data_IF_589495769570
#
_entry.id   IF_589495769570
#
_cell.length_a   1.000
_cell.length_b   1.000
_cell.length_c   1.000
_cell.angle_alpha   90.00
_cell.angle_beta   90.00
_cell.angle_gamma   90.00
#
_symmetry.space_group_name_H-M   'P 1'
#
loop_
_entity.id
_entity.type
_entity.pdbx_description
1 polymer ?
#
# COMPACT_ATOMS: atom_id res chain seq x y z
N UNK A 1 6.46 12.84 15.69
CA UNK A 1 6.67 11.31 15.85
C UNK A 1 6.49 10.92 14.22
N UNK A 2 7.67 9.86 14.43
CA UNK A 2 7.79 9.64 13.43
C UNK A 2 6.77 7.91 12.59
N UNK A 3 6.38 7.70 11.62
CA UNK A 3 6.06 6.42 11.51
C UNK A 3 6.27 5.96 10.15
N UNK A 4 6.74 4.20 10.14
CA UNK A 4 6.89 3.27 8.70
C UNK A 4 5.35 3.11 7.98
N UNK A 5 5.31 3.17 6.95
CA UNK A 5 4.14 2.62 6.54
C UNK A 5 4.79 1.95 5.43
N UNK A 6 5.04 0.56 5.67
CA UNK A 6 5.10 -0.09 4.14
C UNK A 6 3.34 -0.86 4.12
N UNK A 7 3.62 -0.54 2.42
CA UNK A 7 2.16 -0.91 1.59
C UNK A 7 2.84 -2.26 0.60
N UNK A 8 1.92 -3.14 0.61
CA UNK A 8 2.10 -4.68 -0.61
C UNK A 8 0.67 -4.80 -1.07
N UNK A 9 0.86 -5.17 -1.85
CA UNK A 9 -0.06 -6.65 -2.85
C UNK A 9 -0.01 -7.44 -2.03
N UNK A 10 -0.68 -8.14 -1.87
CA UNK A 10 -1.29 -10.00 -1.67
C UNK A 10 -1.76 -10.62 -2.25
N UNK A 11 -1.41 -11.68 -2.72
CA UNK A 11 -1.61 -12.88 -3.67
C UNK A 11 -1.85 -14.12 -2.97
N UNK A 12 -3.25 -14.68 -3.15
CA UNK A 12 -3.17 -16.21 -2.59
C UNK A 12 -2.68 -17.20 -2.72
N UNK A 13 -1.53 -17.07 -3.93
CA UNK A 13 -0.85 -18.36 -4.45
C UNK A 13 0.72 -18.22 -4.29
N UNK A 14 1.54 -19.04 -4.48
CA UNK A 14 2.86 -18.47 -3.95
C UNK A 14 3.73 -17.77 -5.14
N UNK A 15 4.61 -17.08 -5.02
CA UNK A 15 5.37 -16.31 -5.78
C UNK A 15 6.27 -16.92 -6.68
N UNK A 16 6.68 -18.25 -6.82
CA UNK A 16 7.10 -19.28 -7.49
C UNK A 16 5.83 -19.95 -8.83
N UNK A 17 4.61 -19.81 -8.48
CA UNK A 17 3.51 -19.93 -9.32
C UNK A 17 2.88 -19.00 -10.27
N UNK A 18 3.92 -18.00 -10.19
CA UNK A 18 3.69 -16.64 -10.97
C UNK A 18 4.91 -16.31 -11.65
N UNK A 19 5.51 -17.23 -11.68
CA UNK A 19 7.22 -17.12 -12.32
C UNK A 19 7.25 -17.53 -13.27
N UNK A 20 7.68 -17.44 -14.33
CA UNK A 20 8.12 -16.09 -14.85
C UNK A 20 6.73 -15.02 -15.64
N UNK A 21 5.62 -15.79 -15.14
CA UNK A 21 3.82 -14.93 -15.55
C UNK A 21 3.27 -16.20 -16.61
N UNK A 22 2.10 -16.09 -16.07
CA UNK A 22 1.14 -17.01 -16.83
C UNK A 22 0.41 -16.80 -17.87
N UNK A 23 0.66 -17.66 -19.06
CA UNK A 23 0.52 -17.52 -20.68
C UNK A 23 -1.11 -17.78 -20.38
N UNK A 24 -1.42 -18.82 -20.11
CA UNK A 24 -2.91 -19.79 -20.67
C UNK A 24 -4.02 -19.35 -19.00
N UNK A 25 -3.46 -19.79 -18.06
CA UNK A 25 -4.44 -19.64 -16.99
C UNK A 25 -4.14 -18.62 -15.89
N UNK A 26 -5.33 -17.40 -15.46
CA UNK A 26 -5.22 -16.60 -14.81
C UNK A 26 -4.21 -15.62 -14.55
N UNK A 27 -3.90 -14.95 -16.13
CA UNK A 27 -3.00 -14.15 -16.39
C UNK A 27 -2.75 -12.69 -15.71
N UNK A 28 -4.33 -13.02 -14.84
CA UNK A 28 -4.13 -11.54 -14.36
C UNK A 28 -2.92 -10.95 -13.10
N UNK A 29 -2.88 -10.33 -12.61
CA UNK A 29 -2.26 -9.51 -11.91
C UNK A 29 -2.35 -8.47 -10.41
N UNK A 30 -4.37 -8.42 -10.39
CA UNK A 30 -5.13 -8.36 -9.79
C UNK A 30 -4.52 -8.97 -8.19
N UNK A 31 -4.24 -8.37 -6.97
CA UNK A 31 -3.80 -9.14 -5.83
C UNK A 31 -5.53 -9.40 -5.32
N UNK A 32 -5.22 -10.02 -4.58
CA UNK A 32 -6.65 -10.31 -3.80
C UNK A 32 -6.83 -9.52 -2.30
N UNK A 33 -5.96 -8.84 -2.31
CA UNK A 33 -6.14 -7.70 -0.94
C UNK A 33 -4.65 -6.64 -0.88
N UNK A 34 -5.12 -5.46 -0.74
CA UNK A 34 -3.54 -4.90 -0.43
C UNK A 34 -3.23 -4.87 1.42
N UNK A 35 -2.55 -4.73 1.48
CA UNK A 35 -1.62 -4.59 3.02
C UNK A 35 -0.85 -3.42 3.39
N UNK A 36 -1.22 -3.34 4.58
CA UNK A 36 -0.56 -1.63 5.39
C UNK A 36 0.05 -2.52 6.70
N UNK A 37 1.83 -2.18 6.15
CA UNK A 37 2.42 -3.14 7.84
C UNK A 37 2.35 -4.21 8.19
N UNK A 38 1.84 -5.34 6.73
CA UNK A 38 1.27 -6.76 6.67
C UNK A 38 -0.15 -6.78 7.27
N UNK A 39 -1.12 -5.90 7.52
CA UNK A 39 -2.35 -6.20 7.71
C UNK A 39 -3.34 -5.31 6.94
N UNK A 40 -4.10 -6.30 6.98
CA UNK A 40 -5.42 -6.04 5.88
C UNK A 40 -6.46 -6.88 5.70
N UNK A 41 -7.88 -7.17 4.77
CA UNK A 41 -8.68 -7.89 5.11
C UNK A 41 -9.24 -8.09 3.56
N UNK A 42 -9.71 -9.41 3.06
CA UNK A 42 -9.86 -9.80 1.86
C UNK A 42 -11.33 -9.89 1.72
N UNK A 43 -11.83 -10.13 0.94
CA UNK A 43 -13.16 -10.23 0.72
C UNK A 43 -12.87 -11.55 -0.16
N UNK A 44 -13.76 -12.65 -0.20
CA UNK A 44 -13.88 -13.64 -1.17
C UNK A 44 -14.81 -13.21 -2.04
N UNK A 45 -14.95 -13.12 -3.07
CA UNK A 45 -15.64 -12.54 -4.60
C UNK A 45 -16.83 -13.70 -4.91
N UNK A 46 -16.95 -15.05 -4.52
CA UNK A 46 -17.56 -15.72 -4.40
C UNK A 46 -18.63 -16.16 -3.60
N UNK A 47 -17.90 -16.02 -2.44
CA UNK A 47 -18.71 -16.36 -1.34
C UNK A 47 -19.24 -14.83 -0.44
N UNK A 48 -18.93 -13.93 -0.61
CA UNK A 48 -19.24 -12.66 0.11
C UNK A 48 -18.01 -12.36 1.22
N UNK A 49 -17.86 -13.41 1.59
CA UNK A 49 -16.99 -13.52 3.00
C UNK A 49 -16.11 -13.04 3.42
N UNK A 50 -16.35 -11.68 4.26
CA UNK A 50 -14.94 -11.29 5.03
C UNK A 50 -13.97 -11.52 5.89
N UNK A 51 -12.66 -11.48 5.49
CA UNK A 51 -11.95 -12.34 7.27
C UNK A 51 -11.68 -11.01 8.00
N UNK A 52 -11.69 -11.41 9.26
CA UNK A 52 -11.69 -10.51 10.30
C UNK A 52 -10.27 -10.58 10.97
N UNK A 53 -9.47 -10.03 10.03
CA UNK A 53 -8.09 -9.43 10.23
C UNK A 53 -8.14 -7.95 10.78
N UNK A 54 -6.83 -7.55 11.82
CA UNK A 54 -6.86 -6.01 11.60
C UNK A 54 -6.23 -5.47 10.73
N UNK A 55 -6.70 -4.43 10.98
CA UNK A 55 -6.04 -3.20 9.69
C UNK A 55 -5.38 -2.82 10.91
N UNK A 56 -3.86 -1.93 10.07
CA UNK A 56 -3.21 -0.91 10.22
C UNK A 56 -3.67 0.20 10.92
N UNK A 57 -3.41 0.79 11.94
CA UNK A 57 -3.75 2.40 13.11
C UNK A 57 -3.08 2.49 13.42
N UNK A 58 -2.54 4.18 13.16
CA UNK A 58 -1.77 5.49 13.14
C UNK A 58 -2.53 6.16 13.64
N UNK A 59 -1.64 6.44 16.08
CA UNK A 59 -2.78 6.86 16.89
C UNK A 59 -1.86 8.38 15.94
N UNK A 60 -2.70 9.88 16.06
CA UNK A 60 -2.33 10.43 15.88
C UNK A 60 -2.96 11.62 16.88
N UNK A 61 -2.43 12.76 17.41
CA UNK A 61 -3.17 13.44 18.25
C UNK A 61 -3.05 14.80 17.95
N UNK A 62 -4.27 15.66 17.79
CA UNK A 62 -4.82 17.06 17.19
C UNK A 62 -3.69 18.22 17.22
N UNK A 63 -3.50 18.74 16.00
CA UNK A 63 -2.78 19.82 16.42
C UNK A 63 -1.32 19.59 16.10
N UNK A 64 -0.81 17.81 15.96
CA UNK A 64 0.43 18.04 16.03
C UNK A 64 1.06 17.06 14.35
N UNK A 65 2.20 17.64 14.29
CA UNK A 65 2.45 17.12 13.00
C UNK A 65 3.59 15.68 12.80
N UNK A 66 3.50 15.02 11.92
CA UNK A 66 3.54 13.60 11.86
C UNK A 66 4.27 13.05 10.36
N UNK A 67 5.66 12.68 10.73
CA UNK A 67 6.57 12.16 9.44
C UNK A 67 6.06 11.14 9.41
N UNK A 68 5.48 10.64 7.82
CA UNK A 68 5.14 8.80 7.35
C UNK A 68 6.40 8.81 6.31
N UNK A 69 6.92 7.44 6.75
CA UNK A 69 7.97 6.54 5.34
C UNK A 69 7.23 5.80 4.97
N UNK A 70 6.50 6.24 3.79
CA UNK A 70 5.84 5.29 2.97
C UNK A 70 6.52 4.26 2.34
N UNK A 71 6.19 3.32 2.01
CA UNK A 71 7.61 2.36 0.94
C UNK A 71 6.21 1.56 0.56
N UNK A 72 6.80 1.23 -0.97
CA UNK A 72 5.72 0.60 -1.81
C UNK A 72 6.79 -0.59 -2.22
N UNK A 73 6.06 -1.66 -1.54
CA UNK A 73 6.66 -3.10 -2.35
C UNK A 73 5.47 -3.78 -2.91
N UNK A 74 4.84 -3.40 -3.55
CA UNK A 74 3.61 -4.28 -4.16
C UNK A 74 4.61 -5.05 -5.45
N UNK A 75 4.26 -6.10 -5.78
CA UNK A 75 4.51 -7.12 -6.33
C UNK A 75 3.90 -7.13 -8.19
N UNK A 76 2.94 -6.19 -7.85
CA UNK A 76 1.99 -5.89 -9.31
C UNK A 76 3.11 -4.52 -9.93
N UNK A 77 2.50 -4.35 -10.92
CA UNK A 77 2.93 -3.25 -12.12
C UNK A 77 2.04 -2.05 -12.02
N UNK A 78 1.30 -2.43 -11.23
CA UNK A 78 -0.20 -1.30 -10.69
C UNK A 78 0.57 -0.75 -9.74
N UNK A 79 0.46 1.08 -9.77
CA UNK A 79 0.72 2.21 -8.86
C UNK A 79 -0.08 2.13 -7.68
N UNK A 80 0.27 2.44 -6.62
CA UNK A 80 -0.66 2.56 -5.18
C UNK A 80 -1.17 3.69 -5.54
N UNK A 81 -2.15 4.35 -5.17
CA UNK A 81 -2.69 5.78 -5.35
C UNK A 81 -3.01 5.72 -3.46
N UNK A 82 -2.31 6.52 -2.69
CA UNK A 82 -2.00 6.96 -1.28
C UNK A 82 -3.17 8.14 -0.67
N UNK A 83 -3.51 8.20 -0.26
CA UNK A 83 -4.64 9.44 0.44
C UNK A 83 -4.93 9.39 1.83
N UNK A 84 -4.63 10.48 2.72
CA UNK A 84 -4.78 10.41 3.82
C UNK A 84 -6.26 11.33 3.62
N UNK A 85 -7.48 10.26 4.28
CA UNK A 85 -8.84 11.80 4.30
C UNK A 85 -9.06 12.37 5.24
N UNK A 86 -9.42 13.57 4.29
CA UNK A 86 -9.27 14.56 5.15
C UNK A 86 -8.35 15.90 5.57
N UNK A 87 -7.02 14.80 5.21
CA UNK A 87 -5.89 15.57 5.24
C UNK A 87 -4.72 16.06 4.07
N UNK A 88 -4.16 16.86 4.45
CA UNK A 88 -3.15 17.19 2.93
C UNK A 88 -1.71 16.60 3.71
N UNK A 89 -1.04 16.26 2.57
CA UNK A 89 0.55 15.66 2.92
C UNK A 89 1.69 16.58 2.37
N UNK A 90 2.86 16.72 3.05
CA UNK A 90 3.97 17.53 2.32
C UNK A 90 5.14 16.37 2.09
N UNK A 91 5.15 16.20 1.10
CA UNK A 91 6.33 15.46 0.54
C UNK A 91 7.42 16.09 0.37
N UNK A 92 8.44 15.77 1.17
CA UNK A 92 10.06 16.02 1.98
C UNK A 92 10.79 14.85 1.40
N UNK A 93 10.62 14.14 1.03
CA UNK A 93 11.68 13.26 0.39
C UNK A 93 11.46 12.09 -0.80
N UNK A 94 11.94 11.65 -1.51
CA UNK A 94 12.13 10.57 -2.53
C UNK A 94 12.98 9.71 -2.60
N UNK A 95 13.28 7.99 -2.35
CA UNK A 95 14.37 7.85 -2.96
C UNK A 95 15.11 8.05 -1.90
N UNK A 96 15.09 8.00 -0.77
CA UNK A 96 15.89 8.79 0.35
C UNK A 96 16.26 9.97 0.23
N UNK A 97 16.32 10.71 -0.50
CA UNK A 97 17.14 11.61 -0.74
C UNK A 97 15.50 13.46 -0.49
N UNK A 98 16.38 14.56 0.23
CA UNK A 98 15.17 15.45 0.35
C UNK A 98 14.99 16.21 -1.06
N UNK A 99 13.56 16.55 -1.44
CA UNK A 99 12.78 17.56 -2.53
C UNK A 99 12.19 18.92 -1.57
N UNK A 100 12.68 19.36 -2.71
CA UNK A 100 11.73 20.66 -2.50
C UNK A 100 10.27 20.45 -1.49
N UNK A 101 9.69 21.20 -0.84
CA UNK A 101 8.43 20.28 -0.34
C UNK A 101 7.74 20.78 -1.20
N UNK A 102 6.33 19.78 -1.50
CA UNK A 102 5.02 19.87 -2.38
C UNK A 102 4.22 19.63 -1.10
N UNK A 103 3.29 20.44 -1.14
CA UNK A 103 1.76 20.00 -1.15
C UNK A 103 0.46 19.38 -1.65
N UNK A 104 0.07 17.93 -1.50
CA UNK A 104 -0.51 17.56 -2.26
C UNK A 104 -1.57 16.51 -1.40
N UNK A 105 -2.55 16.53 -2.09
CA UNK A 105 -3.77 15.55 -1.16
C UNK A 105 -3.73 13.97 -1.19
N UNK A 106 -2.54 13.55 -2.40
CA UNK A 106 -2.70 12.19 -2.84
C UNK A 106 -1.47 11.74 -3.48
N UNK A 107 -0.26 10.76 -3.23
CA UNK A 107 0.31 10.04 -3.95
C UNK A 107 0.19 9.33 -4.73
N UNK A 108 0.99 9.36 -5.80
CA UNK A 108 0.78 7.67 -6.70
C UNK A 108 2.78 7.43 -6.51
N UNK A 109 2.79 6.04 -6.25
CA UNK A 109 3.92 5.32 -5.98
C UNK A 109 3.68 4.50 -6.72
N UNK A 110 5.00 4.06 -7.85
CA UNK A 110 5.00 2.68 -8.31
C UNK A 110 6.19 2.19 -7.06
N UNK A 111 6.04 0.67 -7.35
CA UNK A 111 6.84 -0.22 -6.39
C UNK A 111 8.73 0.20 -6.56
N UNK A 112 9.14 0.52 -5.33
CA UNK A 112 10.36 1.20 -5.43
C UNK A 112 10.70 1.68 -3.86
#
# INVERSE_FOLDING_TARGET
>A
TTHVMLISDWLHEDAAERYPGRLAVNTGQDPESVLINGKGQFRDPNTGFMTNTPLEVFTITPGRRYRFRMINAFASVCPAQVTFEGHNLTIIATDGEPVQPVQVNTVISFSG
#
